data_IF_355098192069
#
_entry.id   IF_355098192069
#
_cell.length_a   1.000
_cell.length_b   1.000
_cell.length_c   1.000
_cell.angle_alpha   90.00
_cell.angle_beta   90.00
_cell.angle_gamma   90.00
#
_symmetry.space_group_name_H-M   'P 1'
#
loop_
_entity.id
_entity.type
_entity.pdbx_description
1 polymer ?
#
# COMPACT_ATOMS: atom_id res chain seq x y z
N UNK A 1 16.67 -27.53 6.71
CA UNK A 1 17.01 -26.29 6.04
C UNK A 1 15.78 -26.05 5.13
N UNK A 2 15.45 -24.85 5.27
CA UNK A 2 14.34 -24.11 4.53
C UNK A 2 14.74 -23.24 3.40
N UNK A 3 14.50 -23.51 2.68
CA UNK A 3 14.74 -22.86 1.02
C UNK A 3 14.53 -21.52 0.99
N UNK A 4 15.60 -20.21 1.29
CA UNK A 4 15.31 -19.11 1.28
C UNK A 4 14.80 -18.85 -0.59
N UNK A 5 13.51 -18.78 -1.06
CA UNK A 5 12.98 -18.39 -2.45
C UNK A 5 13.24 -17.26 -2.49
N UNK A 6 14.28 -16.24 -3.56
CA UNK A 6 14.43 -15.22 -3.52
C UNK A 6 14.53 -14.10 -4.67
N UNK A 7 13.12 -14.35 -5.66
CA UNK A 7 12.56 -14.17 -6.53
C UNK A 7 10.76 -13.81 -6.38
N UNK A 8 10.07 -14.10 -5.12
CA UNK A 8 8.88 -13.27 -4.84
C UNK A 8 8.59 -12.44 -3.45
N UNK A 9 8.21 -11.48 -3.57
CA UNK A 9 8.11 -10.70 -2.53
C UNK A 9 7.57 -10.99 -1.41
N UNK A 10 7.31 -11.83 -0.70
CA UNK A 10 6.21 -12.48 0.09
C UNK A 10 7.09 -12.79 1.38
N UNK A 11 6.42 -12.04 2.49
CA UNK A 11 7.19 -11.56 3.87
C UNK A 11 5.91 -12.87 4.98
N UNK A 12 6.74 -13.95 5.06
CA UNK A 12 6.16 -14.53 6.63
C UNK A 12 6.13 -13.90 7.72
N UNK A 13 4.95 -13.83 8.23
CA UNK A 13 5.14 -13.43 9.74
C UNK A 13 5.48 -14.22 11.17
N UNK A 14 6.33 -14.10 11.88
CA UNK A 14 6.38 -15.00 12.98
C UNK A 14 6.57 -13.22 14.05
N UNK A 15 5.84 -12.41 13.66
CA UNK A 15 6.19 -10.75 14.13
C UNK A 15 5.14 -10.10 14.32
N UNK A 16 5.38 -9.29 15.42
CA UNK A 16 4.28 -8.24 15.98
C UNK A 16 3.86 -6.93 14.99
N UNK A 17 5.00 -7.28 13.81
CA UNK A 17 4.98 -5.99 12.55
C UNK A 17 5.63 -6.39 11.13
N UNK A 18 5.25 -5.53 10.63
CA UNK A 18 5.95 -5.51 9.20
C UNK A 18 7.11 -4.52 8.83
N UNK A 19 7.97 -4.74 8.69
CA UNK A 19 8.91 -3.82 7.68
C UNK A 19 9.93 -4.42 6.69
N UNK A 20 9.87 -3.38 5.86
CA UNK A 20 10.46 -3.52 4.53
C UNK A 20 11.44 -2.50 4.01
N UNK A 21 12.11 -2.49 3.42
CA UNK A 21 13.06 -1.48 2.94
C UNK A 21 12.92 -2.06 1.15
N UNK A 22 13.17 -0.70 0.56
CA UNK A 22 13.08 -1.07 -1.37
C UNK A 22 13.81 -0.10 -1.42
N UNK A 23 15.15 0.13 -2.04
CA UNK A 23 16.05 0.62 -2.94
C UNK A 23 15.42 0.59 -4.47
N UNK A 24 15.56 1.92 -4.99
CA UNK A 24 14.91 2.04 -6.44
C UNK A 24 15.96 1.74 -7.09
N UNK A 25 15.32 0.86 -8.31
CA UNK A 25 16.13 0.25 -8.97
C UNK A 25 15.98 0.31 -10.57
N UNK A 26 14.79 0.87 -10.49
CA UNK A 26 13.46 1.61 -12.27
C UNK A 26 14.68 3.14 -12.42
N UNK A 27 14.72 2.97 -13.86
CA UNK A 27 14.94 4.75 -13.99
C UNK A 27 14.06 5.72 -14.12
N UNK A 28 13.07 5.63 -13.24
CA UNK A 28 12.21 6.69 -12.90
C UNK A 28 11.12 6.69 -11.52
N UNK A 29 11.70 5.55 -10.57
CA UNK A 29 11.52 5.93 -9.18
C UNK A 29 12.32 6.98 -8.72
N UNK A 30 11.88 7.82 -7.93
CA UNK A 30 12.09 9.56 -7.48
C UNK A 30 12.36 9.11 -5.78
N UNK A 31 12.41 7.99 -5.26
CA UNK A 31 12.05 7.95 -3.87
C UNK A 31 12.71 6.51 -3.80
N UNK A 32 13.91 5.97 -2.69
CA UNK A 32 13.55 4.83 -1.82
C UNK A 32 13.00 5.36 -0.71
N UNK A 33 12.44 3.82 -0.42
CA UNK A 33 11.39 3.55 0.93
C UNK A 33 11.53 2.57 1.66
N UNK A 34 10.79 2.93 2.97
CA UNK A 34 11.09 1.59 4.36
C UNK A 34 9.53 2.17 4.58
N UNK A 35 8.58 0.70 4.68
CA UNK A 35 7.31 1.10 5.26
C UNK A 35 7.54 0.03 6.48
N UNK A 36 6.79 0.30 7.37
CA UNK A 36 6.29 -0.36 8.81
C UNK A 36 4.59 -0.36 8.68
N UNK A 37 4.27 -1.76 9.19
CA UNK A 37 2.88 -1.40 9.79
C UNK A 37 2.80 -2.33 11.05
N UNK A 38 2.13 -1.68 11.60
CA UNK A 38 1.70 -2.09 13.56
C UNK A 38 0.35 -1.11 13.71
N UNK A 39 -0.19 -1.72 14.41
CA UNK A 39 0.42 -3.76 14.78
C UNK A 39 -0.40 -4.16 13.79
N UNK A 40 -0.27 -5.45 13.64
CA UNK A 40 0.00 -6.31 12.39
C UNK A 40 -1.41 -6.25 12.21
N UNK A 41 -1.72 -5.89 11.19
CA UNK A 41 -3.24 -6.12 10.45
C UNK A 41 -4.15 -7.37 10.38
N UNK A 42 -5.52 -7.06 11.40
CA UNK A 42 -6.68 -7.72 11.27
C UNK A 42 -7.43 -7.23 10.56
N UNK A 43 -8.87 -8.05 10.31
CA UNK A 43 -9.73 -7.56 9.81
C UNK A 43 -10.54 -7.13 10.93
N UNK A 44 -11.06 -5.27 10.47
CA UNK A 44 -12.03 -4.43 11.66
C UNK A 44 -11.20 -4.02 12.24
N UNK A 45 -9.84 -4.07 12.83
CA UNK A 45 -9.36 -3.75 13.61
C UNK A 45 -7.90 -2.30 12.92
N UNK A 46 -7.85 -1.75 13.82
CA UNK A 46 -6.96 -0.45 13.31
C UNK A 46 -5.55 -0.37 12.84
N UNK A 47 -5.10 -0.76 11.85
CA UNK A 47 -3.48 -0.92 11.55
C UNK A 47 -2.73 0.81 11.34
N UNK A 48 -1.85 0.87 11.79
CA UNK A 48 -0.82 1.97 10.70
C UNK A 48 0.02 1.62 10.04
N UNK A 49 0.01 2.19 8.72
CA UNK A 49 0.96 1.79 7.51
C UNK A 49 1.87 3.26 8.10
N UNK A 50 3.34 3.30 8.08
CA UNK A 50 4.24 4.14 8.38
C UNK A 50 5.19 3.83 6.93
N UNK A 51 5.44 4.86 6.13
CA UNK A 51 6.32 5.19 4.89
C UNK A 51 7.58 6.26 5.80
N UNK A 52 8.74 5.80 5.35
CA UNK A 52 9.74 6.61 5.24
C UNK A 52 10.77 6.65 3.44
N UNK A 53 10.13 7.69 3.21
CA UNK A 53 10.55 8.14 1.65
C UNK A 53 11.96 8.79 1.45
N UNK A 54 12.45 8.33 0.92
CA UNK A 54 14.08 9.30 0.39
C UNK A 54 14.24 9.61 -0.84
N UNK A 55 14.04 10.98 -0.86
CA UNK A 55 14.51 11.60 -1.91
C UNK A 55 15.94 11.11 -3.09
N UNK A 56 16.08 10.25 -3.82
CA UNK A 56 17.03 10.46 -4.85
C UNK A 56 17.23 11.09 -6.19
N UNK A 57 16.48 11.65 -6.23
CA UNK A 57 16.23 12.69 -7.59
C UNK A 57 15.19 13.88 -7.41
N UNK A 58 15.58 15.13 -7.60
CA UNK A 58 15.18 16.09 -7.79
C UNK A 58 13.55 16.19 -8.15
N UNK A 59 12.80 16.85 -7.97
CA UNK A 59 11.38 17.65 -8.19
C UNK A 59 11.17 19.28 -7.89
N UNK A 60 11.88 19.67 -8.92
CA UNK A 60 11.93 21.50 -8.66
C UNK A 60 10.43 21.87 -8.74
N UNK A 61 9.42 21.78 -9.08
CA UNK A 61 8.20 21.89 -9.03
C UNK A 61 7.33 21.11 -8.55
N UNK A 62 7.84 19.93 -7.34
CA UNK A 62 6.80 19.38 -6.12
C UNK A 62 6.59 17.83 -6.71
N UNK A 63 6.14 16.80 -6.09
CA UNK A 63 5.54 15.82 -5.95
C UNK A 63 4.59 15.65 -5.34
N UNK A 64 3.00 15.38 -6.08
CA UNK A 64 1.83 15.07 -5.94
C UNK A 64 1.71 13.52 -5.22
N UNK A 65 1.28 13.55 -3.93
CA UNK A 65 0.59 11.73 -3.74
C UNK A 65 -0.30 11.18 -3.64
N UNK A 66 -0.49 10.72 -4.43
CA UNK A 66 -2.07 10.16 -4.78
C UNK A 66 -1.79 8.78 -3.90
N UNK A 67 -3.39 8.55 -3.10
CA UNK A 67 -3.34 7.68 -2.88
C UNK A 67 -4.54 6.66 -2.69
N UNK A 68 -4.21 5.34 -2.58
CA UNK A 68 -5.73 4.32 -3.17
C UNK A 68 -5.68 3.43 -2.45
N UNK A 69 -6.54 3.08 -2.12
CA UNK A 69 -7.15 1.59 -1.18
C UNK A 69 -8.49 0.72 -1.57
N UNK A 70 -8.12 -0.61 -1.53
CA UNK A 70 -9.13 -1.20 -1.86
C UNK A 70 -9.38 -2.46 -0.58
N UNK A 71 -11.16 -2.59 -0.72
CA UNK A 71 -11.01 -3.45 0.36
C UNK A 71 -11.22 -3.22 1.97
N UNK A 72 -10.76 -1.62 2.29
CA UNK A 72 -10.03 -1.27 3.11
C UNK A 72 -10.89 0.00 3.54
N UNK A 73 -11.62 0.67 5.16
CA UNK A 73 -11.34 1.72 5.19
C UNK A 73 -10.48 2.51 5.49
N UNK A 74 -9.88 3.68 5.21
CA UNK A 74 -8.96 4.77 5.51
C UNK A 74 -9.59 5.75 6.40
N UNK A 75 -8.71 5.90 8.17
CA UNK A 75 -9.38 6.84 8.84
C UNK A 75 -8.44 8.30 8.64
N UNK A 76 -6.95 7.84 8.18
CA UNK A 76 -6.42 9.45 7.87
C UNK A 76 -5.79 8.86 6.98
N UNK A 77 -5.80 9.69 5.68
CA UNK A 77 -4.39 10.01 4.47
C UNK A 77 -3.57 10.92 4.62
N UNK A 78 -2.58 10.54 3.45
CA UNK A 78 -1.07 11.17 3.55
C UNK A 78 -1.66 12.60 3.57
N UNK A 79 -0.77 13.52 3.97
CA UNK A 79 -0.70 15.19 3.24
C UNK A 79 0.36 15.06 1.79
N UNK A 80 -1.01 15.52 0.74
CA UNK A 80 -0.54 15.29 -0.39
C UNK A 80 0.34 16.06 -1.18
N UNK A 81 1.07 17.15 -0.84
CA UNK A 81 1.37 18.58 -1.45
C UNK A 81 3.12 18.21 -0.60
N UNK A 82 3.89 18.18 -1.54
CA UNK A 82 5.53 19.17 -1.48
C UNK A 82 5.62 19.79 -1.92
N UNK A 83 5.93 20.95 -2.16
CA UNK A 83 6.14 22.19 -2.93
C UNK A 83 7.56 21.64 -3.64
N UNK A 84 8.30 21.36 -3.03
CA UNK A 84 9.68 21.04 -3.67
C UNK A 84 9.94 20.04 -2.84
N UNK A 85 10.97 19.01 -3.75
CA UNK A 85 11.40 17.92 -3.42
C UNK A 85 13.34 17.71 -4.03
N UNK A 86 14.33 18.21 -3.25
CA UNK A 86 15.75 18.00 -3.29
C UNK A 86 16.22 16.54 -2.85
N UNK A 87 17.20 16.13 -3.68
CA UNK A 87 17.87 14.86 -3.67
C UNK A 87 18.36 14.64 -2.03
N UNK A 88 18.19 13.69 -1.07
CA UNK A 88 18.38 13.35 0.11
C UNK A 88 17.47 13.47 0.87
N UNK A 89 16.11 14.80 0.53
CA UNK A 89 15.20 15.03 1.30
C UNK A 89 13.79 13.45 1.83
N UNK A 90 13.61 13.40 2.98
CA UNK A 90 13.11 12.48 3.85
C UNK A 90 11.40 12.67 4.24
N UNK A 91 10.39 12.11 3.95
CA UNK A 91 9.88 12.22 3.99
C UNK A 91 8.75 11.34 4.58
N UNK A 92 7.99 11.76 6.35
CA UNK A 92 7.42 10.35 6.89
C UNK A 92 5.56 10.73 6.74
N UNK A 93 5.05 9.81 5.88
CA UNK A 93 3.82 9.51 5.68
C UNK A 93 3.24 8.65 6.68
N UNK A 94 2.34 8.79 7.10
CA UNK A 94 1.59 7.98 8.22
C UNK A 94 -0.07 7.67 8.06
N UNK A 95 -0.92 6.33 7.74
CA UNK A 95 -1.89 6.46 7.26
C UNK A 95 -2.55 5.31 7.98
N UNK A 96 -3.42 5.53 8.59
CA UNK A 96 -4.26 4.99 9.86
C UNK A 96 -5.56 4.08 8.92
N UNK A 97 -5.73 2.70 8.80
CA UNK A 97 -6.55 2.02 8.24
C UNK A 97 -7.09 0.66 8.60
N UNK A 98 -8.55 0.07 8.36
CA UNK A 98 -8.89 -0.74 8.81
C UNK A 98 -9.18 -1.82 7.61
N UNK A 99 -9.09 -2.66 7.78
CA UNK A 99 -9.31 -3.93 6.55
C UNK A 99 -10.62 -4.40 6.73
N UNK A 100 -11.27 -4.40 5.27
CA UNK A 100 -12.60 -4.67 5.68
C UNK A 100 -12.78 -6.32 5.57
N UNK A 101 -14.21 -6.30 5.81
CA UNK A 101 -14.64 -8.05 6.25
C UNK A 101 -14.85 -8.25 4.15
N UNK A 102 -14.07 -8.83 3.69
CA UNK A 102 -14.43 -8.91 2.59
C UNK A 102 -13.65 -10.20 1.69
N UNK A 103 -14.06 -10.58 0.65
CA UNK A 103 -13.36 -12.08 0.25
C UNK A 103 -12.87 -11.21 -1.54
N UNK A 104 -11.63 -10.89 -0.77
CA UNK A 104 -11.04 -10.20 -2.20
C UNK A 104 -9.56 -9.77 -1.46
N UNK A 105 -8.33 -9.64 -2.20
CA UNK A 105 -7.13 -8.77 -2.17
C UNK A 105 -7.45 -7.64 -1.63
N UNK A 106 -7.01 -7.26 -0.34
CA UNK A 106 -6.97 -6.10 0.30
C UNK A 106 -5.44 -4.85 -0.60
N UNK A 107 -5.50 -4.21 -0.57
CA UNK A 107 -4.90 -3.23 -1.85
C UNK A 107 -4.41 -2.18 -1.14
N UNK A 108 -3.44 -1.40 -0.63
CA UNK A 108 -2.97 0.03 -0.42
C UNK A 108 -2.08 0.26 -1.90
N UNK A 109 -2.33 1.56 -2.74
CA UNK A 109 -1.51 2.11 -3.88
C UNK A 109 -1.11 3.37 -3.26
N UNK A 110 0.43 3.51 -3.36
CA UNK A 110 1.05 4.92 -3.79
C UNK A 110 1.44 5.29 -4.75
N UNK A 111 1.10 6.17 -5.38
CA UNK A 111 1.08 6.82 -6.49
C UNK A 111 1.84 8.30 -6.57
N UNK A 112 2.85 8.20 -6.80
CA UNK A 112 4.12 9.48 -6.96
C UNK A 112 3.97 10.13 -7.87
N UNK A 113 3.81 11.28 -8.19
CA UNK A 113 3.98 11.86 -9.48
C UNK A 113 4.61 13.27 -9.33
N UNK A 114 5.63 13.26 -10.52
CA UNK A 114 6.09 14.94 -10.50
C UNK A 114 4.53 16.02 -10.92
N UNK A 115 4.69 16.44 -10.34
CA UNK A 115 3.63 17.98 -10.40
C UNK A 115 3.87 18.44 -12.02
N UNK A 116 4.51 18.84 -12.59
CA UNK A 116 5.10 19.21 -13.96
C UNK A 116 4.65 18.18 -14.90
N UNK A 117 5.15 17.12 -14.39
CA UNK A 117 5.04 15.47 -15.91
C UNK A 117 4.06 15.21 -15.92
N UNK A 118 2.40 15.56 -15.28
CA UNK A 118 1.21 14.82 -15.07
C UNK A 118 0.40 14.14 -16.33
N UNK A 119 1.12 14.17 -17.36
CA UNK A 119 0.65 14.01 -18.74
C UNK A 119 1.44 12.41 -18.81
N UNK A 120 0.63 10.89 -18.32
CA UNK A 120 0.97 10.14 -18.18
C UNK A 120 1.82 9.06 -18.97
N UNK A 121 2.12 9.90 -19.67
CA UNK A 121 3.13 9.06 -21.41
C UNK A 121 4.63 9.26 -20.54
N UNK A 122 4.59 10.52 -20.20
CA UNK A 122 6.43 10.90 -20.03
C UNK A 122 6.68 11.12 -18.32
N UNK A 123 5.43 11.22 -17.55
CA UNK A 123 6.17 11.74 -16.25
C UNK A 123 6.72 10.24 -15.49
N UNK A 124 7.68 11.21 -14.02
CA UNK A 124 8.47 10.02 -13.87
C UNK A 124 6.79 9.64 -12.29
N UNK A 125 6.64 8.33 -12.39
CA UNK A 125 5.80 7.72 -11.70
C UNK A 125 6.55 6.59 -10.61
N UNK A 126 6.28 6.90 -9.53
CA UNK A 126 6.56 5.43 -8.22
C UNK A 126 5.39 4.87 -8.11
N UNK A 127 4.72 4.16 -8.38
CA UNK A 127 4.09 3.10 -7.56
C UNK A 127 4.08 2.17 -7.25
N UNK A 128 3.85 2.42 -5.48
CA UNK A 128 4.07 1.45 -4.34
C UNK A 128 2.67 0.50 -3.98
N UNK A 129 2.96 -0.51 -4.35
CA UNK A 129 1.42 -1.49 -4.10
C UNK A 129 2.32 -2.33 -2.93
N UNK A 130 1.27 -2.25 -1.93
CA UNK A 130 0.88 -2.98 -1.10
C UNK A 130 -0.17 -4.07 -0.50
N UNK A 131 -0.15 -5.14 -0.99
CA UNK A 131 -1.14 -5.92 -0.87
C UNK A 131 -1.26 -6.75 0.28
N UNK A 132 -2.17 -7.76 0.41
CA UNK A 132 -2.31 -7.94 2.82
C UNK A 132 -3.74 -9.02 1.63
N UNK A 133 -3.58 -10.52 2.15
CA UNK A 133 -4.47 -11.22 2.37
C UNK A 133 -4.67 -12.04 3.21
N UNK A 134 -5.61 -12.13 4.33
CA UNK A 134 -6.22 -12.43 5.48
C UNK A 134 -6.87 -14.23 5.57
N UNK A 135 -6.90 -15.21 6.54
CA UNK A 135 -7.41 -15.90 6.82
C UNK A 135 -8.90 -15.70 7.27
N UNK A 136 -9.30 -17.08 6.72
CA UNK A 136 -10.97 -17.27 7.59
C UNK A 136 -11.04 -16.93 9.14
N UNK A 137 -10.22 -16.49 9.87
CA UNK A 137 -10.31 -15.74 11.16
C UNK A 137 -9.90 -14.57 11.30
N UNK A 138 -9.87 -13.27 9.96
CA UNK A 138 -9.19 -12.20 10.03
C UNK A 138 -7.94 -11.97 9.98
N UNK A 139 -6.89 -12.83 10.48
CA UNK A 139 -5.45 -12.92 10.75
C UNK A 139 -4.70 -12.12 9.30
N UNK A 140 -3.88 -11.71 9.24
CA UNK A 140 -3.53 -11.47 8.36
C UNK A 140 -2.18 -12.63 7.71
N UNK A 141 -2.33 -13.46 6.29
CA UNK A 141 -2.09 -14.61 5.85
C UNK A 141 -0.41 -14.20 5.35
N UNK A 142 -0.96 -13.23 4.73
CA UNK A 142 0.80 -12.68 4.04
C UNK A 142 0.92 -11.34 3.51
N UNK A 143 2.18 -10.82 3.06
CA UNK A 143 2.15 -9.41 2.58
C UNK A 143 2.60 -9.17 1.27
N UNK A 144 2.26 -9.05 -0.01
CA UNK A 144 3.37 -8.52 -1.01
C UNK A 144 3.30 -7.23 -1.74
N UNK A 145 4.16 -7.10 -2.76
CA UNK A 145 4.34 -5.87 -3.25
C UNK A 145 3.90 -6.21 -4.90
N UNK A 146 4.77 -7.29 -4.98
CA UNK A 146 4.56 -7.41 -6.66
C UNK A 146 3.15 -7.65 -7.28
N UNK A 147 2.51 -8.92 -6.30
CA UNK A 147 1.34 -9.50 -6.78
C UNK A 147 1.10 -10.78 -6.12
N UNK A 148 -0.25 -11.38 -6.28
CA UNK A 148 -0.26 -12.76 -5.83
C UNK A 148 -0.05 -13.97 -6.56
N UNK A 149 1.33 -13.97 -7.32
CA UNK A 149 1.65 -15.38 -7.85
C UNK A 149 1.38 -16.82 -7.33
N UNK A 150 0.37 -16.90 -7.95
CA UNK A 150 -0.01 -18.39 -7.55
C UNK A 150 -0.85 -18.40 -6.58
N UNK A 151 -1.89 -17.15 -5.89
CA UNK A 151 -2.94 -17.41 -5.38
C UNK A 151 -4.05 -17.50 -6.22
N UNK A 152 -4.95 -18.43 -6.77
CA UNK A 152 -6.40 -19.08 -7.08
C UNK A 152 -7.26 -18.40 -6.15
N UNK A 153 -8.58 -18.13 -6.84
CA UNK A 153 -9.55 -17.55 -5.88
C UNK A 153 -10.32 -18.43 -4.81
N UNK A 154 -10.09 -19.72 -5.05
CA UNK A 154 -10.06 -20.95 -3.97
C UNK A 154 -9.23 -20.40 -2.83
N UNK A 155 -8.35 -19.85 -2.74
CA UNK A 155 -6.81 -19.79 -1.66
C UNK A 155 -7.25 -18.50 -0.97
N UNK A 156 -8.29 -17.49 -1.49
CA UNK A 156 -9.06 -16.35 -0.92
C UNK A 156 -9.98 -16.84 0.06
N UNK A 157 -9.47 -16.04 1.20
CA UNK A 157 -10.61 -16.33 2.68
C UNK A 157 -12.13 -16.24 2.37
N UNK A 158 -12.77 -16.94 2.92
CA UNK A 158 -14.39 -16.84 3.05
C UNK A 158 -14.56 -15.27 2.96
N UNK A 159 -16.47 -15.06 2.43
CA UNK A 159 -16.85 -13.49 3.05
C UNK A 159 -16.83 -13.66 4.10
N UNK A 160 -16.68 -12.96 4.76
CA UNK A 160 -17.21 -12.22 6.23
C UNK A 160 -17.72 -11.11 6.05
N UNK A 161 -19.39 -11.19 6.62
CA UNK A 161 -20.12 -12.04 6.72
C UNK A 161 -20.82 -12.44 5.57
N UNK A 162 -21.23 -14.22 6.17
CA UNK A 162 -22.07 -15.08 5.04
C UNK A 162 -22.65 -14.13 4.02
N UNK A 163 -22.85 -14.51 2.51
CA UNK A 163 -23.57 -13.40 1.81
C UNK A 163 -25.22 -13.18 1.91
N UNK A 164 -25.58 -13.31 3.10
CA UNK A 164 -27.07 -13.50 3.55
C UNK A 164 -27.16 -11.87 4.21
N UNK A 165 -26.55 -11.34 3.98
CA UNK A 165 -26.54 -9.17 3.86
C UNK A 165 -25.81 -8.98 2.87
N UNK A 166 -26.88 -8.84 1.60
CA UNK A 166 -26.25 -7.95 0.26
C UNK A 166 -27.10 -6.46 1.13
N UNK A 167 -26.02 -5.65 1.94
CA UNK A 167 -26.54 -4.71 1.77
C UNK A 167 -26.15 -3.72 1.22
N UNK A 168 -26.00 -3.58 -0.28
CA UNK A 168 -24.57 -2.71 -0.94
C UNK A 168 -23.75 -2.42 -0.26
N UNK A 169 -22.62 -3.02 -0.59
CA UNK A 169 -21.33 -2.90 0.18
C UNK A 169 -19.90 -2.15 -1.48
N UNK A 170 -20.76 -1.45 -2.31
CA UNK A 170 -20.28 -0.85 -3.55
C UNK A 170 -19.91 0.19 -3.16
N UNK A 171 -19.93 1.13 -1.85
CA UNK A 171 -19.51 2.16 -1.45
C UNK A 171 -18.96 2.63 -0.52
N UNK A 172 -17.29 2.38 -1.12
CA UNK A 172 -16.89 3.80 -0.84
C UNK A 172 -15.61 3.91 -1.28
N UNK A 173 -15.86 4.33 -2.92
CA UNK A 173 -14.44 4.82 -3.42
C UNK A 173 -14.63 6.86 -3.00
N UNK A 174 -13.87 7.06 -1.95
CA UNK A 174 -13.55 8.48 -1.36
C UNK A 174 -12.09 8.75 -2.24
N UNK A 175 -12.20 9.34 -3.62
CA UNK A 175 -11.89 10.42 -4.07
C UNK A 175 -11.19 11.71 -3.20
N UNK A 176 -10.26 11.28 -2.55
CA UNK A 176 -9.60 12.77 -1.88
C UNK A 176 -9.00 13.27 -2.60
N UNK A 177 -10.17 14.47 -3.65
CA UNK A 177 -9.13 15.51 -3.89
C UNK A 177 -9.64 17.06 -3.13
N UNK A 178 -8.98 17.55 -2.64
CA UNK A 178 -9.10 19.35 -2.12
C UNK A 178 -9.26 20.26 -3.21
N UNK A 179 -10.35 20.70 -3.05
CA UNK A 179 -10.46 22.02 -3.94
C UNK A 179 -9.66 23.39 -3.74
#
# INVERSE_FOLDING_TARGET
MRSHCTQMNVIFFDSIDINATYIASRPHEIFDYTFKITPLPHIGDTSILSMKLQAIDSLPNGCDILFKGYCMEFLTGPEPIYDKVDIGDVFDMKIRFVPAPVRDGHRIVFILSDIDRANIRNGSYQLIPLKLIFDNDGTLRYVSQSGFPGLTDDRLPDAFPPEENKGDLTKTLKLYRKH
#
